data_IF_147515774775
#
_entry.id   IF_147515774775
#
_cell.length_a   1.000
_cell.length_b   1.000
_cell.length_c   1.000
_cell.angle_alpha   90.00
_cell.angle_beta   90.00
_cell.angle_gamma   90.00
#
_symmetry.space_group_name_H-M   'P 1'
#
loop_
_entity.id
_entity.type
_entity.pdbx_description
1 polymer ?
#
# COMPACT_ATOMS: atom_id res chain seq x y z
N UNK A 1 -3.94 10.44 13.60
CA UNK A 1 -4.55 9.71 14.79
C UNK A 1 -5.59 8.59 13.49
N UNK A 2 -4.49 7.34 13.67
CA UNK A 2 -5.38 6.22 13.47
C UNK A 2 -6.55 5.73 13.80
N UNK A 3 -7.81 5.94 13.55
CA UNK A 3 -9.07 5.21 14.14
C UNK A 3 -8.97 3.59 14.36
N UNK A 4 -8.96 3.67 16.08
CA UNK A 4 -9.15 1.75 15.99
C UNK A 4 -9.71 0.97 15.17
N UNK A 5 -10.75 1.45 14.48
CA UNK A 5 -11.41 0.61 13.41
C UNK A 5 -10.38 1.02 12.26
N UNK A 6 -9.40 1.18 12.09
CA UNK A 6 -8.54 1.43 10.85
C UNK A 6 -7.57 -0.21 10.97
N UNK A 7 -6.69 0.08 12.78
CA UNK A 7 -5.83 -0.95 12.70
C UNK A 7 -6.62 -2.58 13.44
N UNK A 8 -7.87 -2.75 13.70
CA UNK A 8 -8.61 -3.57 13.79
C UNK A 8 -8.56 -4.39 12.02
N UNK A 9 -9.38 -3.46 10.74
CA UNK A 9 -8.93 -3.91 9.62
C UNK A 9 -7.48 -4.45 8.87
N UNK A 10 -6.21 -3.94 9.65
CA UNK A 10 -5.11 -3.93 9.53
C UNK A 10 -4.82 -5.36 9.79
N UNK A 11 -5.17 -5.37 10.71
CA UNK A 11 -4.91 -6.87 11.82
C UNK A 11 -5.54 -7.48 11.05
N UNK A 12 -6.81 -7.80 10.89
CA UNK A 12 -7.76 -8.83 9.71
C UNK A 12 -7.01 -9.08 8.75
N UNK A 13 -6.67 -8.25 7.85
CA UNK A 13 -5.90 -8.35 6.25
C UNK A 13 -4.49 -8.65 6.44
N UNK A 14 -3.75 -9.01 7.64
CA UNK A 14 -2.63 -9.23 7.73
C UNK A 14 -2.67 -10.53 8.33
N UNK A 15 -3.70 -10.73 8.96
CA UNK A 15 -3.93 -12.39 9.25
C UNK A 15 -4.42 -13.16 7.63
N UNK A 16 -5.29 -13.00 7.25
CA UNK A 16 -5.61 -13.31 6.04
C UNK A 16 -4.69 -13.52 4.97
N UNK A 17 -3.84 -12.69 5.22
CA UNK A 17 -2.51 -12.39 4.13
C UNK A 17 -1.73 -13.58 4.37
N UNK A 18 -0.88 -13.54 5.87
CA UNK A 18 0.00 -14.77 6.44
C UNK A 18 -0.71 -15.85 5.97
N UNK A 19 -2.05 -15.99 6.20
CA UNK A 19 -2.52 -17.55 5.97
C UNK A 19 -2.85 -18.06 4.45
N UNK A 20 -3.04 -16.93 3.64
CA UNK A 20 -3.09 -16.95 1.86
C UNK A 20 -1.57 -17.52 1.74
N UNK A 21 -0.73 -16.52 2.14
CA UNK A 21 0.96 -16.89 1.80
C UNK A 21 1.23 -18.07 1.83
N UNK A 22 0.91 -18.86 3.22
CA UNK A 22 2.06 -20.18 3.19
C UNK A 22 0.50 -21.13 2.79
N UNK A 23 -0.67 -21.21 2.58
CA UNK A 23 -1.59 -22.15 1.75
C UNK A 23 -1.58 -23.53 2.65
N UNK A 24 -1.44 -23.37 4.08
CA UNK A 24 -1.64 -24.45 5.14
C UNK A 24 -2.03 -23.97 6.01
N UNK A 25 -2.69 -24.48 7.35
CA UNK A 25 -2.65 -23.81 8.55
C UNK A 25 -1.37 -23.43 9.33
N UNK A 26 -1.72 -22.30 10.25
CA UNK A 26 -0.56 -21.72 10.91
C UNK A 26 -0.96 -21.77 12.46
N UNK A 27 0.06 -21.64 13.05
CA UNK A 27 0.07 -21.52 14.40
C UNK A 27 -0.33 -20.23 15.29
N UNK A 28 -1.48 -20.08 16.10
CA UNK A 28 -1.34 -19.07 16.77
C UNK A 28 -0.22 -18.15 17.07
N UNK A 29 1.07 -18.61 17.78
CA UNK A 29 2.23 -18.76 17.86
C UNK A 29 3.07 -17.97 16.83
N UNK A 30 2.79 -18.40 15.73
CA UNK A 30 3.17 -17.81 14.09
C UNK A 30 2.92 -16.48 13.87
N UNK A 31 1.35 -16.26 14.21
CA UNK A 31 0.86 -15.52 13.88
C UNK A 31 1.63 -14.29 14.97
N UNK A 32 1.57 -14.66 16.14
CA UNK A 32 1.91 -13.66 17.43
C UNK A 32 3.25 -12.65 17.20
N UNK A 33 4.02 -13.73 16.67
CA UNK A 33 5.75 -13.21 15.95
C UNK A 33 5.65 -12.71 14.84
N UNK A 34 5.09 -12.59 13.82
CA UNK A 34 4.37 -11.56 12.80
C UNK A 34 3.62 -10.63 12.95
N UNK A 35 2.27 -10.64 13.56
CA UNK A 35 1.77 -9.53 14.15
C UNK A 35 2.01 -9.12 14.83
N UNK A 36 2.67 -7.58 15.14
CA UNK A 36 3.35 -6.65 16.28
C UNK A 36 1.85 -6.17 16.94
N UNK A 37 1.06 -6.81 17.70
CA UNK A 37 -0.11 -5.92 18.46
C UNK A 37 -0.51 -6.77 19.48
N UNK A 38 -0.96 -6.28 20.58
CA UNK A 38 -1.58 -6.95 21.67
C UNK A 38 -1.72 -8.36 21.55
N UNK A 39 -2.03 -9.25 22.23
CA UNK A 39 -2.97 -10.35 21.77
C UNK A 39 -4.53 -10.49 22.45
N UNK A 40 -4.58 -9.52 23.07
CA UNK A 40 -6.27 -9.37 22.76
C UNK A 40 -6.57 -8.25 21.71
N UNK A 41 -6.06 -7.62 21.20
CA UNK A 41 -6.33 -7.81 20.20
C UNK A 41 -6.62 -8.13 18.56
N UNK A 42 -5.12 -9.26 19.24
CA UNK A 42 -5.40 -10.28 17.94
C UNK A 42 -6.05 -11.78 17.90
N UNK A 43 -6.54 -11.70 19.27
CA UNK A 43 -7.59 -12.62 19.31
C UNK A 43 -9.10 -12.36 18.78
N UNK A 44 -9.49 -10.95 19.31
CA UNK A 44 -10.61 -10.20 19.08
C UNK A 44 -10.47 -10.21 17.36
N UNK A 45 -9.75 -9.88 16.78
CA UNK A 45 -9.22 -9.95 15.25
C UNK A 45 -9.88 -11.06 14.62
N UNK A 46 -9.44 -11.86 14.77
CA UNK A 46 -9.49 -14.05 14.91
C UNK A 46 -10.82 -14.02 15.22
N UNK A 47 -11.44 -13.78 16.73
CA UNK A 47 -12.92 -14.07 16.81
C UNK A 47 -13.81 -13.67 15.72
N UNK A 48 -13.22 -12.31 15.56
CA UNK A 48 -14.26 -11.71 14.13
C UNK A 48 -14.63 -12.49 12.59
N UNK A 49 -13.14 -12.63 12.59
CA UNK A 49 -12.84 -14.07 11.17
C UNK A 49 -13.77 -14.87 11.41
N UNK A 50 -13.45 -15.42 12.11
CA UNK A 50 -14.28 -17.12 12.93
C UNK A 50 -15.92 -16.75 12.32
N UNK A 51 -16.30 -15.67 13.36
CA UNK A 51 -17.72 -15.41 12.77
C UNK A 51 -18.11 -15.08 11.71
N UNK A 52 -17.37 -14.79 10.58
CA UNK A 52 -17.92 -14.25 9.13
C UNK A 52 -17.61 -15.49 8.61
N UNK A 53 -17.13 -16.43 8.86
CA UNK A 53 -16.69 -17.64 8.09
C UNK A 53 -15.65 -17.69 7.70
N UNK A 54 -14.52 -17.10 7.85
CA UNK A 54 -13.03 -16.89 7.05
C UNK A 54 -11.93 -17.74 7.50
N UNK A 55 -12.19 -17.85 8.53
CA UNK A 55 -10.81 -18.81 9.16
C UNK A 55 -11.85 -19.72 9.95
N UNK A 56 -11.36 -21.12 10.37
CA UNK A 56 -11.29 -21.96 11.47
C UNK A 56 -10.05 -21.64 12.25
N UNK A 57 -10.44 -22.27 13.43
CA UNK A 57 -9.22 -22.27 14.54
C UNK A 57 -9.79 -23.78 15.27
N UNK A 58 -8.64 -24.59 15.14
CA UNK A 58 -8.25 -25.87 15.58
C UNK A 58 -7.79 -25.98 16.72
N UNK A 59 -7.79 -25.99 17.95
CA UNK A 59 -6.85 -26.56 18.81
C UNK A 59 -5.82 -25.15 19.07
N UNK A 60 -4.42 -25.06 18.42
CA UNK A 60 -3.64 -23.81 18.62
C UNK A 60 -3.21 -23.50 16.96
N UNK A 61 -4.17 -24.30 16.54
CA UNK A 61 -4.11 -23.89 15.10
C UNK A 61 -5.09 -23.24 13.83
N UNK A 62 -4.79 -22.12 13.19
CA UNK A 62 -5.96 -21.56 12.89
C UNK A 62 -5.35 -21.46 11.06
N UNK A 63 -6.76 -21.73 10.01
CA UNK A 63 -6.65 -22.18 8.66
C UNK A 63 -7.88 -20.75 8.53
N UNK A 64 -7.17 -21.16 6.63
CA UNK A 64 -8.35 -20.16 5.78
C UNK A 64 -9.88 -21.15 5.91
N UNK A 65 -11.12 -20.78 5.44
CA UNK A 65 -11.95 -21.49 4.92
C UNK A 65 -12.05 -21.31 3.42
N UNK A 66 -12.77 -21.94 2.59
CA UNK A 66 -13.14 -21.39 1.42
C UNK A 66 -13.41 -19.88 1.14
N UNK A 67 -14.38 -19.40 1.75
CA UNK A 67 -14.61 -18.02 1.66
C UNK A 67 -13.20 -16.70 2.42
N UNK A 68 -12.48 -17.61 2.85
CA UNK A 68 -11.49 -17.26 3.26
C UNK A 68 -10.31 -16.96 2.32
N UNK A 69 -10.52 -17.49 1.85
CA UNK A 69 -9.51 -18.33 0.96
C UNK A 69 -9.61 -17.04 -0.36
N UNK A 70 -10.87 -16.94 -0.73
CA UNK A 70 -11.01 -16.20 -2.05
C UNK A 70 -10.98 -14.78 -1.54
N UNK A 71 -11.37 -13.95 -0.25
CA UNK A 71 -10.76 -12.92 0.47
C UNK A 71 -9.39 -12.61 0.33
N UNK A 72 -8.64 -13.96 0.93
CA UNK A 72 -6.78 -13.88 1.16
C UNK A 72 -6.85 -13.71 0.21
N UNK A 73 -7.07 -14.12 -1.11
CA UNK A 73 -6.44 -14.30 -2.66
C UNK A 73 -6.18 -13.04 -2.71
N UNK A 74 -7.11 -11.76 -2.92
CA UNK A 74 -6.85 -10.59 -3.29
C UNK A 74 -6.25 -10.01 -2.05
N UNK A 75 -5.91 -9.81 -0.87
CA UNK A 75 -4.95 -9.35 -0.40
C UNK A 75 -3.69 -9.70 -0.54
N UNK A 76 -3.39 -10.88 -0.61
CA UNK A 76 -1.80 -11.64 -1.24
C UNK A 76 -1.74 -10.77 -2.90
N UNK A 77 -2.78 -10.81 -3.68
CA UNK A 77 -2.48 -10.10 -5.12
C UNK A 77 -1.79 -9.14 -4.93
N UNK A 78 -2.78 -7.99 -3.95
CA UNK A 78 -2.09 -6.68 -4.00
C UNK A 78 -0.87 -6.11 -3.60
N UNK A 79 -0.18 -7.17 -2.62
CA UNK A 79 1.34 -7.61 -1.91
C UNK A 79 1.99 -7.99 -2.53
N UNK A 80 1.65 -9.33 -3.62
CA UNK A 80 2.78 -8.99 -4.68
C UNK A 80 3.02 -8.12 -6.01
N UNK A 81 2.08 -7.72 -6.18
CA UNK A 81 2.28 -6.39 -7.23
C UNK A 81 2.77 -5.43 -6.65
N UNK A 82 2.65 -5.25 -5.23
CA UNK A 82 3.35 -4.03 -4.65
C UNK A 82 4.70 -4.31 -4.57
N UNK A 83 5.30 -5.62 -3.87
CA UNK A 83 6.31 -5.99 -3.72
C UNK A 83 7.32 -5.81 -4.89
N UNK A 84 6.85 -6.61 -5.89
CA UNK A 84 7.40 -6.77 -7.21
C UNK A 84 7.72 -5.52 -7.51
N UNK A 85 6.90 -4.29 -7.45
CA UNK A 85 7.16 -2.85 -8.31
C UNK A 85 8.60 -2.31 -7.29
N UNK A 86 7.99 -2.41 -5.98
CA UNK A 86 9.95 -1.76 -5.28
C UNK A 86 10.97 -2.30 -5.43
N UNK A 87 10.19 -4.28 -5.64
CA UNK A 87 12.06 -4.73 -5.77
C UNK A 87 12.82 -4.10 -6.99
N UNK A 88 12.32 -3.08 -8.18
CA UNK A 88 12.80 -2.66 -9.29
C UNK A 88 13.76 -1.55 -8.97
N UNK A 89 13.32 -1.45 -7.29
CA UNK A 89 14.65 0.23 -6.99
C UNK A 89 14.60 -0.09 -5.63
N UNK A 90 14.70 -1.07 -4.98
CA UNK A 90 14.82 -1.21 -3.21
C UNK A 90 15.14 -2.70 -3.31
N UNK A 91 16.16 -3.19 -2.07
CA UNK A 91 16.30 -4.61 -1.42
C UNK A 91 14.65 -4.89 -1.32
N UNK A 92 15.27 -6.54 -1.37
CA UNK A 92 13.97 -7.13 -1.42
C UNK A 92 13.08 -7.33 0.07
N UNK A 93 14.37 -6.80 1.12
CA UNK A 93 13.67 -6.49 2.63
C UNK A 93 12.66 -4.99 2.09
N UNK A 94 13.56 -4.17 1.97
CA UNK A 94 12.81 -2.70 1.67
C UNK A 94 11.08 -2.66 1.00
N UNK A 95 11.47 -3.92 0.12
CA UNK A 95 10.33 -3.86 -0.84
C UNK A 95 9.01 -4.43 -0.08
N UNK A 96 9.67 -5.77 0.42
CA UNK A 96 8.42 -6.16 1.18
C UNK A 96 7.84 -4.88 2.31
N UNK A 97 8.82 -4.86 3.09
CA UNK A 97 7.97 -3.53 3.84
C UNK A 97 7.54 -2.43 3.71
N UNK A 98 7.79 -2.00 2.82
CA UNK A 98 6.79 -0.89 1.37
C UNK A 98 5.43 -1.39 1.02
N UNK A 99 5.61 -2.26 0.56
CA UNK A 99 4.75 -3.08 -0.02
C UNK A 99 3.89 -3.42 1.39
N UNK A 100 3.61 -4.33 2.45
CA UNK A 100 3.10 -4.19 3.84
C UNK A 100 2.74 -2.84 4.12
N UNK A 101 3.08 -1.70 4.36
CA UNK A 101 2.64 -0.60 4.53
C UNK A 101 1.96 -0.18 3.57
N UNK A 102 1.97 -0.53 1.89
CA UNK A 102 0.94 0.11 1.06
C UNK A 102 -0.30 -0.99 1.20
N UNK A 103 -0.71 -2.10 1.19
CA UNK A 103 -1.34 -2.68 0.67
C UNK A 103 -2.90 -2.63 1.24
N UNK A 104 -2.99 -1.85 2.56
CA UNK A 104 -4.11 -1.67 3.31
C UNK A 104 -4.57 -0.50 2.77
N UNK A 105 -3.40 0.32 1.94
CA UNK A 105 -4.53 2.23 1.37
C UNK A 105 -4.69 2.18 0.36
N UNK A 106 -4.47 1.16 -0.63
CA UNK A 106 -3.84 1.34 -1.74
C UNK A 106 -5.57 0.46 -2.54
N UNK A 107 -6.40 1.43 -3.32
CA UNK A 107 -7.39 0.88 -4.28
C UNK A 107 -6.83 0.06 -5.30
N UNK A 108 -8.08 -0.84 -5.56
CA UNK A 108 -7.85 -1.49 -6.77
C UNK A 108 -7.64 -0.81 -8.04
N UNK A 109 -8.05 0.14 -8.51
CA UNK A 109 -7.64 1.24 -9.74
C UNK A 109 -5.90 1.66 -9.44
N UNK A 110 -5.12 1.73 -8.21
CA UNK A 110 -4.00 2.06 -7.75
C UNK A 110 -3.36 0.74 -8.52
N UNK A 111 -3.99 -0.18 -7.50
CA UNK A 111 -3.22 -1.76 -8.73
C UNK A 111 -3.12 -2.10 -9.83
N UNK A 112 -4.15 -1.64 -10.52
CA UNK A 112 -4.13 -1.81 -12.25
C UNK A 112 -3.32 -0.54 -12.33
N UNK A 113 -3.61 0.50 -12.25
CA UNK A 113 -2.05 1.91 -12.37
C UNK A 113 -0.55 1.07 -12.54
N UNK A 114 -0.50 0.40 -11.21
CA UNK A 114 0.87 0.07 -10.88
C UNK A 114 1.20 -0.80 -12.33
N UNK A 115 0.39 -2.24 -12.26
CA UNK A 115 0.28 -3.09 -13.35
C UNK A 115 0.57 -2.33 -14.64
N UNK A 116 -0.30 -1.39 -14.97
CA UNK A 116 -0.11 -0.68 -16.49
C UNK A 116 1.92 0.22 -16.68
N UNK A 117 2.26 0.33 -14.91
CA UNK A 117 3.44 0.98 -15.13
C UNK A 117 4.32 -0.02 -15.97
N UNK A 118 4.16 -1.33 -15.02
CA UNK A 118 5.19 -2.68 -15.62
C UNK A 118 4.97 -3.06 -16.95
N UNK A 119 3.82 -2.44 -17.39
CA UNK A 119 3.70 -2.96 -19.19
C UNK A 119 4.45 -2.06 -20.28
N UNK A 120 4.53 -0.99 -19.19
CA UNK A 120 4.34 -0.04 -20.28
C UNK A 120 6.28 0.36 -20.21
N UNK A 121 6.89 0.25 -19.73
CA UNK A 121 8.28 0.14 -19.24
C UNK A 121 8.75 1.41 -19.00
N UNK A 122 7.87 3.03 -19.08
CA UNK A 122 8.51 3.77 -18.92
C UNK A 122 8.89 4.38 -18.07
N UNK A 123 10.36 5.40 -18.14
CA UNK A 123 10.89 5.99 -16.56
C UNK A 123 9.84 7.15 -16.87
N UNK A 124 9.02 7.95 -15.42
CA UNK A 124 8.31 8.31 -15.01
C UNK A 124 9.75 9.90 -15.05
N UNK A 125 9.00 11.08 -15.26
CA UNK A 125 9.69 12.27 -15.41
C UNK A 125 9.84 12.76 -13.72
N UNK A 126 10.67 14.01 -13.06
CA UNK A 126 10.14 14.69 -11.83
C UNK A 126 9.43 15.43 -12.24
N UNK A 127 8.42 15.25 -10.81
CA UNK A 127 7.49 15.84 -11.00
C UNK A 127 7.32 17.40 -11.21
N UNK A 128 8.54 18.10 -10.91
CA UNK A 128 8.89 19.58 -10.63
C UNK A 128 9.04 19.67 -12.23
N UNK A 129 8.68 19.20 -13.03
CA UNK A 129 8.84 19.27 -14.97
C UNK A 129 7.86 19.68 -15.41
N UNK A 130 6.62 18.95 -14.42
CA UNK A 130 5.09 18.93 -14.95
C UNK A 130 4.67 20.45 -14.87
N UNK A 131 4.05 20.96 -15.93
CA UNK A 131 3.30 22.59 -15.87
C UNK A 131 2.06 22.96 -15.18
N UNK A 132 1.68 23.75 -14.80
CA UNK A 132 0.51 24.13 -14.16
C UNK A 132 -0.87 23.36 -15.06
N UNK A 133 -1.97 22.91 -14.16
CA UNK A 133 -3.22 22.17 -15.24
C UNK A 133 -2.59 20.91 -15.37
N UNK A 134 -1.39 20.44 -15.21
CA UNK A 134 -1.00 18.56 -16.28
C UNK A 134 -1.33 17.86 -15.01
N UNK A 135 -1.48 16.35 -15.61
CA UNK A 135 -2.16 15.00 -14.75
C UNK A 135 -0.72 14.65 -14.87
N UNK A 136 -0.27 13.62 -13.81
CA UNK A 136 0.48 12.74 -13.81
C UNK A 136 0.09 11.65 -12.99
N UNK A 137 1.09 10.01 -13.48
CA UNK A 137 0.44 8.71 -12.70
C UNK A 137 1.47 9.04 -12.07
N UNK A 138 2.06 8.81 -10.59
CA UNK A 138 2.71 8.82 -10.03
C UNK A 138 3.54 7.27 -9.94
N UNK A 139 4.85 7.36 -10.46
CA UNK A 139 5.58 6.06 -11.07
C UNK A 139 6.41 5.47 -9.79
N UNK A 140 7.15 6.77 -9.39
CA UNK A 140 7.99 6.40 -7.81
C UNK A 140 7.99 7.99 -6.62
N UNK A 141 8.12 7.65 -5.51
CA UNK A 141 8.27 8.13 -4.44
C UNK A 141 9.06 8.21 -3.38
N UNK A 142 10.30 9.42 -3.31
CA UNK A 142 11.31 9.06 -2.35
C UNK A 142 11.46 8.36 -1.03
N UNK A 143 12.13 6.98 -0.93
CA UNK A 143 11.80 5.73 0.65
C UNK A 143 13.01 6.12 1.03
N UNK A 144 14.09 6.68 1.02
CA UNK A 144 15.18 6.48 1.96
C UNK A 144 15.08 7.17 3.22
N UNK A 145 14.35 8.20 3.29
CA UNK A 145 13.78 8.49 4.39
C UNK A 145 12.00 7.70 4.87
N UNK A 146 12.49 7.13 5.82
CA UNK A 146 10.91 6.14 6.54
C UNK A 146 10.12 7.35 6.54
N UNK A 147 10.04 8.12 7.42
CA UNK A 147 9.44 9.36 8.12
C UNK A 147 8.70 10.60 6.77
N UNK A 148 9.68 10.49 5.76
CA UNK A 148 8.94 11.20 4.89
C UNK A 148 8.28 10.40 3.96
N UNK A 149 8.54 9.05 3.66
CA UNK A 149 7.60 8.02 2.82
C UNK A 149 6.13 7.92 3.75
N UNK A 150 6.23 7.24 5.18
CA UNK A 150 5.06 7.72 5.67
C UNK A 150 4.27 8.51 5.66
N UNK A 151 4.45 10.02 5.80
CA UNK A 151 3.89 11.21 5.99
C UNK A 151 3.27 10.80 4.42
N UNK A 152 4.26 10.82 3.08
CA UNK A 152 3.77 10.91 1.58
C UNK A 152 3.07 10.09 2.11
N UNK A 153 2.66 8.70 1.74
CA UNK A 153 1.59 8.01 1.74
C UNK A 153 0.39 8.29 2.60
N UNK A 154 0.49 8.86 3.52
CA UNK A 154 -0.56 9.53 5.02
C UNK A 154 -1.41 10.13 4.17
N UNK A 155 -0.80 11.32 3.19
CA UNK A 155 -1.28 12.22 2.13
C UNK A 155 -1.75 11.69 0.76
N UNK A 156 -1.68 10.78 0.73
CA UNK A 156 -2.04 9.78 -0.71
C UNK A 156 -1.76 9.67 -1.56
N UNK A 157 0.14 10.25 -1.50
CA UNK A 157 0.81 10.73 -2.13
C UNK A 157 1.39 9.07 -2.61
N UNK A 158 1.28 8.39 -3.18
CA UNK A 158 1.68 7.04 -3.51
C UNK A 158 1.73 6.48 -5.39
N UNK A 159 2.65 5.30 -5.51
CA UNK A 159 2.78 5.06 -6.72
C UNK A 159 1.24 4.50 -7.66
N UNK A 160 0.80 4.65 -8.40
CA UNK A 160 -0.44 4.20 -9.02
C UNK A 160 -1.46 5.32 -8.97
N UNK A 161 -1.28 6.46 -7.94
CA UNK A 161 -2.35 7.47 -8.13
C UNK A 161 -1.90 8.69 -8.95
N UNK A 162 -2.95 9.58 -9.40
CA UNK A 162 -2.94 10.14 -10.05
C UNK A 162 -2.93 12.12 -9.15
N UNK A 163 -2.02 12.48 -10.04
CA UNK A 163 -1.32 13.90 -9.33
C UNK A 163 -1.82 14.86 -10.18
N UNK A 164 -2.49 16.09 -9.93
CA UNK A 164 -2.58 17.35 -10.30
C UNK A 164 -1.75 18.54 -10.15
N UNK A 165 -0.67 18.87 -10.59
CA UNK A 165 -0.15 20.35 -10.66
C UNK A 165 -0.83 20.93 -11.26
N UNK A 166 -1.33 22.05 -9.82
CA UNK A 166 -2.11 22.92 -9.61
C UNK A 166 -1.52 24.50 -10.19
N UNK A 167 -0.05 24.56 -9.63
CA UNK A 167 0.57 25.76 -10.06
C UNK A 167 2.17 25.55 -8.80
N UNK A 168 3.16 25.86 -9.85
CA UNK A 168 4.63 25.70 -9.52
C UNK A 168 4.98 27.54 -8.69
N UNK A 169 5.41 27.32 -7.41
CA UNK A 169 5.93 28.89 -6.87
C UNK A 169 7.71 28.74 -6.38
N UNK A 170 8.31 29.39 -6.25
CA UNK A 170 9.66 29.53 -5.96
C UNK A 170 10.11 28.25 -5.18
N UNK A 171 9.15 28.24 -3.99
CA UNK A 171 9.56 27.04 -2.61
C UNK A 171 9.04 25.73 -3.05
N UNK A 172 8.30 26.04 -3.93
CA UNK A 172 8.03 24.78 -4.50
C UNK A 172 6.29 24.19 -5.62
N UNK A 173 5.94 23.30 -5.08
CA UNK A 173 4.59 23.09 -6.25
C UNK A 173 3.59 22.59 -5.38
N UNK A 174 2.21 23.02 -5.91
CA UNK A 174 1.15 23.25 -5.88
C UNK A 174 0.41 21.99 -5.71
N UNK A 175 0.25 20.80 -5.55
CA UNK A 175 -0.67 19.69 -5.85
C UNK A 175 -1.92 19.46 -5.59
N UNK A 176 -2.73 18.89 -6.09
CA UNK A 176 -4.20 17.66 -5.74
C UNK A 176 -4.10 16.48 -6.07
N UNK A 177 -4.16 16.20 -5.06
CA UNK A 177 -4.68 14.22 -4.67
C UNK A 177 -5.51 13.84 -4.22
N UNK A 178 -6.27 13.13 -4.45
CA UNK A 178 -7.60 12.99 -3.79
C UNK A 178 -8.17 13.83 -3.44
N UNK A 179 -8.71 14.88 -4.29
CA UNK A 179 -9.41 16.27 -4.16
C UNK A 179 -8.68 17.13 -2.67
N UNK A 180 -8.06 16.56 -2.62
CA UNK A 180 -7.23 17.21 -1.42
C UNK A 180 -5.77 18.40 -2.37
N UNK A 181 -5.98 19.43 -1.60
CA UNK A 181 -4.56 20.45 -1.84
C UNK A 181 -3.36 20.31 -1.25
N UNK A 182 -2.21 20.26 -1.37
CA UNK A 182 -0.64 19.92 -0.62
C UNK A 182 0.06 20.94 -1.81
N UNK A 183 0.98 21.51 -0.41
CA UNK A 183 2.61 22.14 -1.09
C UNK A 183 3.21 21.18 -0.70
N UNK A 184 4.00 20.86 -1.87
CA UNK A 184 5.34 20.03 -1.81
C UNK A 184 6.49 21.11 -1.83
N UNK A 185 7.67 20.42 -1.30
CA UNK A 185 9.14 21.62 -1.11
C UNK A 185 9.88 21.20 -2.65
N UNK A 186 10.16 21.69 -3.20
CA UNK A 186 10.76 21.89 -4.09
C UNK A 186 11.90 20.24 -4.20
N UNK A 187 12.68 20.29 -3.10
CA UNK A 187 13.49 19.14 -2.88
C UNK A 187 12.90 17.88 -2.99
N UNK A 188 11.42 18.15 -2.46
CA UNK A 188 10.35 16.31 -2.43
C UNK A 188 9.99 16.53 -3.68
N UNK A 189 9.59 17.36 -4.79
CA UNK A 189 8.34 17.22 -5.63
C UNK A 189 10.25 16.85 -6.69
N UNK A 190 11.22 17.34 -6.86
CA UNK A 190 12.31 16.49 -7.47
C UNK A 190 12.80 15.05 -7.41
N UNK A 191 12.37 14.38 -6.40
CA UNK A 191 12.53 13.26 -6.28
C UNK A 191 10.67 12.15 -6.57
N UNK A 192 10.06 13.07 -6.67
CA UNK A 192 9.04 12.35 -7.13
C UNK A 192 8.90 12.16 -8.32
N UNK A 193 8.66 11.16 -9.35
CA UNK A 193 8.78 10.67 -10.46
C UNK A 193 7.16 10.39 -11.02
N UNK A 194 6.90 11.05 -12.03
CA UNK A 194 5.88 10.52 -12.70
C UNK A 194 5.56 10.76 -13.79
N UNK A 195 4.18 9.95 -14.48
CA UNK A 195 3.87 10.00 -15.97
C UNK A 195 3.44 10.82 -16.56
N UNK A 196 3.13 11.31 -17.40
CA UNK A 196 2.09 12.13 -18.43
C UNK A 196 0.67 11.22 -18.11
N UNK A 197 -0.34 11.67 -17.82
CA UNK A 197 -1.72 10.71 -17.35
C UNK A 197 -2.69 11.41 -18.35
N UNK A 198 -2.55 10.89 -19.94
CA UNK A 198 -3.31 10.62 -20.78
C UNK A 198 -4.72 9.71 -20.79
N UNK A 199 -5.93 10.42 -20.32
CA UNK A 199 -7.00 10.00 -20.36
C UNK A 199 -7.11 9.37 -21.23
N UNK A 200 -7.77 8.08 -21.49
CA UNK A 200 -7.93 6.56 -22.41
C UNK A 200 -9.31 6.76 -22.59
#
# INVERSE_FOLDING_TARGET
>A
MIKESDVSKIVREDILRILGERKEKVSLKTLREKIKVSHSFMFKAIESLEEEGLVFVEEEFIGLTKNGWDEAKDIVKKHLVLENYFKETRSKREAHQAAHLLEHYVSEEVINNIKKIFTLKKEGVSLIKFRSNEEGLITDIPSSDYKLFERMVSMGILPGEVIEVINTIPAGVIIKINNKKFVLDKSIAKKIKVLEYEKF
#
